data_IF_871898925378
#
_entry.id   IF_871898925378
#
_cell.length_a   1.000
_cell.length_b   1.000
_cell.length_c   1.000
_cell.angle_alpha   90.00
_cell.angle_beta   90.00
_cell.angle_gamma   90.00
#
_symmetry.space_group_name_H-M   'P 1'
#
loop_
_entity.id
_entity.type
_entity.pdbx_description
1 polymer ?
#
# COMPACT_ATOMS: atom_id res chain seq x y z
N UNK A 1 -29.55 -5.50 -36.43
CA UNK A 1 -29.57 -4.04 -37.32
C UNK A 1 -29.42 -3.06 -35.74
N UNK A 2 -28.33 -2.59 -35.58
CA UNK A 2 -27.60 -1.32 -34.48
C UNK A 2 -27.56 -2.04 -32.99
N UNK A 3 -26.02 -2.11 -33.05
CA UNK A 3 -25.10 -2.03 -31.64
C UNK A 3 -25.68 -0.02 -31.67
N UNK A 4 -25.83 -0.56 -30.21
CA UNK A 4 -25.60 0.88 -29.32
C UNK A 4 -24.07 0.87 -28.50
N UNK A 5 -22.97 0.85 -28.86
CA UNK A 5 -21.97 1.19 -28.21
C UNK A 5 -22.02 2.97 -27.27
N UNK A 6 -22.85 2.46 -25.69
CA UNK A 6 -22.17 3.79 -24.39
C UNK A 6 -20.72 4.07 -24.64
N UNK A 7 -20.50 5.02 -25.41
CA UNK A 7 -19.44 5.31 -25.10
C UNK A 7 -19.39 6.12 -23.61
N UNK A 8 -18.85 5.44 -22.79
CA UNK A 8 -18.47 6.41 -21.43
C UNK A 8 -17.07 7.35 -21.68
N UNK A 9 -17.86 8.17 -21.39
CA UNK A 9 -16.76 9.92 -21.34
C UNK A 9 -15.58 9.49 -20.33
N UNK A 10 -14.60 10.57 -20.87
CA UNK A 10 -13.18 10.35 -19.65
C UNK A 10 -13.50 11.59 -18.58
N UNK A 11 -14.78 11.79 -18.41
CA UNK A 11 -15.54 12.43 -17.29
C UNK A 11 -16.16 11.72 -16.04
N UNK A 12 -15.75 10.60 -16.38
CA UNK A 12 -17.32 9.60 -15.25
C UNK A 12 -15.76 8.76 -14.42
N UNK A 13 -14.45 9.43 -14.95
CA UNK A 13 -13.61 8.72 -14.11
C UNK A 13 -13.08 9.71 -12.46
N UNK A 14 -13.76 10.66 -12.15
CA UNK A 14 -13.53 11.43 -10.94
C UNK A 14 -14.98 11.45 -10.05
N UNK A 15 -16.40 10.63 -10.49
CA UNK A 15 -17.28 10.94 -9.44
C UNK A 15 -17.77 9.82 -9.02
N UNK A 16 -16.92 8.98 -8.65
CA UNK A 16 -17.25 7.40 -7.59
C UNK A 16 -16.94 7.67 -6.28
N UNK A 17 -16.76 8.58 -5.53
CA UNK A 17 -16.18 8.97 -4.02
C UNK A 17 -17.96 9.27 -3.81
N UNK A 18 -18.90 7.76 -2.80
CA UNK A 18 -19.22 7.86 -2.08
C UNK A 18 -20.32 6.22 -1.86
N UNK A 19 -19.05 5.44 -0.97
CA UNK A 19 -19.31 4.65 0.44
C UNK A 19 -18.63 4.73 0.70
N UNK A 20 -19.04 5.06 2.01
CA UNK A 20 -18.59 5.26 3.39
C UNK A 20 -17.27 4.77 3.80
N UNK A 21 -16.50 5.90 3.73
CA UNK A 21 -15.11 5.59 4.23
C UNK A 21 -14.91 5.71 5.82
N UNK A 22 -14.86 4.89 5.85
CA UNK A 22 -14.20 4.81 8.08
C UNK A 22 -12.66 4.94 7.76
N UNK A 23 -12.49 6.33 8.49
CA UNK A 23 -11.15 7.16 8.94
C UNK A 23 -10.07 6.26 8.90
N UNK A 24 -9.03 5.15 8.17
CA UNK A 24 -8.17 5.21 8.72
C UNK A 24 -7.28 6.08 8.60
N UNK A 25 -7.45 6.51 9.64
CA UNK A 25 -6.43 7.74 10.17
C UNK A 25 -4.48 7.36 10.07
N UNK A 26 -3.84 8.62 9.26
CA UNK A 26 -2.72 8.06 9.19
C UNK A 26 -1.64 8.15 7.95
N UNK A 27 -0.73 8.92 7.89
CA UNK A 27 0.04 9.32 6.88
C UNK A 27 0.18 7.99 5.52
N UNK A 28 -0.18 6.54 6.05
CA UNK A 28 0.19 5.72 5.81
C UNK A 28 -1.03 5.28 4.53
N UNK A 29 -2.40 5.95 4.64
CA UNK A 29 -3.46 5.90 3.34
C UNK A 29 -3.07 6.43 2.26
N UNK A 30 -2.09 6.83 2.13
CA UNK A 30 -1.75 7.61 1.00
C UNK A 30 -0.50 6.82 0.54
N UNK A 31 0.34 6.14 0.83
CA UNK A 31 1.26 5.20 0.62
C UNK A 31 -0.07 3.76 -0.55
N UNK A 32 -1.51 3.42 -0.56
CA UNK A 32 -2.12 3.45 -1.41
C UNK A 32 -3.16 3.86 -1.26
N UNK A 33 -3.15 4.84 -1.81
CA UNK A 33 -4.09 5.71 -2.47
C UNK A 33 -4.91 4.90 -3.67
N UNK A 34 -6.19 4.89 -3.77
CA UNK A 34 -7.09 3.99 -4.64
C UNK A 34 -6.55 3.67 -5.90
N UNK A 35 -5.98 4.31 -6.59
CA UNK A 35 -5.01 4.25 -8.04
C UNK A 35 -3.99 3.46 -7.51
N UNK A 36 -3.02 3.38 -6.70
CA UNK A 36 -1.95 2.77 -6.69
C UNK A 36 -2.56 0.87 -6.54
N UNK A 37 -3.11 1.06 -5.12
CA UNK A 37 -3.77 -0.25 -5.09
C UNK A 37 -4.11 -0.97 -6.54
N UNK A 38 -4.95 -0.34 -7.45
CA UNK A 38 -5.39 -1.18 -8.49
C UNK A 38 -3.95 -1.43 -9.49
N UNK A 39 -3.00 -0.73 -9.74
CA UNK A 39 -1.80 -1.02 -10.51
C UNK A 39 -1.30 -1.71 -9.82
N UNK A 40 -0.77 -1.54 -8.63
CA UNK A 40 -0.26 -2.95 -7.68
C UNK A 40 -0.70 -4.36 -8.13
N UNK A 41 -1.87 -4.50 -7.76
CA UNK A 41 -2.76 -5.74 -7.89
C UNK A 41 -2.49 -6.28 -9.41
N UNK A 42 -2.81 -5.28 -10.32
CA UNK A 42 -2.93 -5.77 -11.87
C UNK A 42 -1.55 -6.25 -12.18
N UNK A 43 -0.33 -5.43 -11.75
CA UNK A 43 0.94 -5.97 -11.86
C UNK A 43 1.37 -7.35 -11.42
N UNK A 44 0.90 -7.26 -10.14
CA UNK A 44 1.15 -9.01 -9.61
C UNK A 44 0.55 -9.85 -10.71
N UNK A 45 -0.93 -9.68 -10.65
CA UNK A 45 -1.98 -10.97 -11.93
C UNK A 45 -0.83 -10.92 -13.28
N UNK A 46 -0.32 -9.84 -13.48
CA UNK A 46 0.53 -9.64 -14.90
C UNK A 46 1.59 -10.88 -14.55
N UNK A 47 2.39 -10.75 -13.78
CA UNK A 47 3.67 -12.05 -13.05
C UNK A 47 3.28 -13.40 -13.47
N UNK A 48 2.18 -14.09 -12.65
CA UNK A 48 1.07 -14.89 -12.75
C UNK A 48 -0.05 -14.67 -12.54
N UNK A 49 -1.51 -15.60 -12.96
CA UNK A 49 -2.59 -16.21 -12.46
C UNK A 49 -2.47 -16.25 -11.43
N UNK A 50 -2.98 -15.70 -10.24
CA UNK A 50 -3.65 -15.23 -8.75
C UNK A 50 -4.72 -15.24 -8.29
N UNK A 51 -5.10 -15.86 -6.94
CA UNK A 51 -6.22 -16.09 -6.29
C UNK A 51 -6.11 -14.64 -5.48
N UNK A 52 -7.51 -14.05 -5.24
CA UNK A 52 -7.61 -13.01 -4.05
C UNK A 52 -6.06 -13.30 -2.49
N UNK A 53 -6.35 -14.62 -2.29
CA UNK A 53 -5.57 -14.53 -0.95
C UNK A 53 -3.84 -14.32 -1.12
N UNK A 54 -3.81 -14.91 -2.13
CA UNK A 54 -2.42 -15.24 -3.17
C UNK A 54 -1.75 -13.97 -3.02
N UNK A 55 -2.68 -12.50 -3.91
CA UNK A 55 -2.30 -11.01 -3.72
C UNK A 55 -2.15 -10.72 -2.52
N UNK A 56 -3.28 -11.16 -1.17
CA UNK A 56 -2.83 -10.22 0.20
C UNK A 56 -1.60 -10.83 0.41
N UNK A 57 -1.14 -11.92 0.16
CA UNK A 57 -0.21 -12.30 1.12
C UNK A 57 1.02 -11.75 0.22
N UNK A 58 1.47 -11.96 -1.21
CA UNK A 58 2.37 -11.20 -2.06
C UNK A 58 2.29 -9.74 -1.55
N UNK A 59 1.36 -9.01 -1.48
CA UNK A 59 1.94 -7.53 -0.74
C UNK A 59 1.95 -7.07 0.49
N UNK A 60 1.65 -8.08 1.52
CA UNK A 60 2.14 -8.29 2.60
C UNK A 60 3.55 -8.88 2.77
N UNK A 61 4.08 -9.62 1.57
CA UNK A 61 5.24 -9.45 1.66
C UNK A 61 6.44 -8.43 1.06
N UNK A 62 5.81 -8.00 0.32
CA UNK A 62 6.61 -6.93 -0.98
C UNK A 62 6.48 -5.32 0.14
N UNK A 63 6.05 -5.48 0.83
CA UNK A 63 6.06 -4.44 2.45
C UNK A 63 6.47 -4.57 3.50
N UNK A 64 7.11 -6.01 3.79
CA UNK A 64 8.05 -6.31 4.98
C UNK A 64 7.33 -6.24 5.91
N UNK A 65 6.30 -6.57 6.37
CA UNK A 65 5.03 -7.04 6.90
C UNK A 65 4.50 -6.21 7.77
N UNK A 66 4.97 -5.47 7.61
CA UNK A 66 4.86 -3.74 8.23
C UNK A 66 3.55 -3.20 8.00
N UNK A 67 2.20 -3.85 7.06
CA UNK A 67 0.84 -3.80 6.58
C UNK A 67 0.80 -5.08 5.92
N UNK A 68 -0.69 -6.01 5.67
CA UNK A 68 -1.27 -6.50 5.31
C UNK A 68 -3.00 -6.17 4.31
N UNK A 69 -2.74 -6.44 3.13
CA UNK A 69 -3.72 -5.41 2.89
C UNK A 69 -5.38 -6.44 3.42
N UNK A 70 -6.64 -5.61 3.38
CA UNK A 70 -7.56 -6.73 4.02
C UNK A 70 -8.27 -7.23 2.94
N UNK A 71 -8.93 -8.58 2.89
CA UNK A 71 -9.86 -8.66 1.84
C UNK A 71 -10.72 -7.69 1.86
N UNK A 72 -11.19 -6.74 2.12
CA UNK A 72 -12.35 -5.75 2.35
C UNK A 72 -11.36 -4.63 1.50
N UNK A 73 -10.24 -4.62 1.27
CA UNK A 73 -9.27 -3.75 0.12
C UNK A 73 -9.46 -4.25 -1.04
N UNK A 74 -8.75 -5.92 -1.05
CA UNK A 74 -8.57 -6.29 -2.27
C UNK A 74 -9.78 -6.96 -2.92
N UNK A 75 -10.66 -7.63 -2.58
CA UNK A 75 -11.91 -7.82 -3.27
C UNK A 75 -12.57 -6.94 -4.07
N UNK A 76 -12.63 -5.76 -3.29
CA UNK A 76 -13.63 -4.59 -4.31
C UNK A 76 -12.06 -4.03 -5.78
N UNK A 77 -10.95 -4.24 -5.24
CA UNK A 77 -10.36 -3.95 -6.15
C UNK A 77 -10.22 -5.06 -7.49
N UNK A 78 -10.32 -6.12 -7.32
CA UNK A 78 -10.02 -7.26 -7.95
C UNK A 78 -11.67 -7.34 -8.75
N UNK A 79 -13.08 -6.89 -8.13
CA UNK A 79 -14.31 -6.40 -8.93
C UNK A 79 -14.09 -5.43 -9.65
N UNK A 80 -13.61 -4.13 -9.37
CA UNK A 80 -13.03 -3.37 -10.06
C UNK A 80 -12.01 -3.48 -11.38
N UNK A 81 -11.20 -3.81 -11.08
CA UNK A 81 -10.22 -4.49 -12.56
C UNK A 81 -11.19 -5.29 -13.71
N UNK A 82 -12.23 -6.49 -13.17
CA UNK A 82 -12.91 -7.44 -13.73
C UNK A 82 -13.97 -6.70 -14.41
N UNK A 83 -14.30 -5.38 -13.63
CA UNK A 83 -15.87 -4.71 -14.45
C UNK A 83 -15.12 -3.84 -15.45
N UNK A 84 -13.75 -3.41 -15.70
CA UNK A 84 -13.12 -2.73 -16.35
C UNK A 84 -12.49 -3.85 -17.52
N UNK A 85 -12.58 -4.86 -17.54
CA UNK A 85 -12.33 -5.85 -18.17
C UNK A 85 -10.84 -5.84 -18.28
N UNK A 86 -9.58 -5.50 -17.34
CA UNK A 86 -8.32 -5.92 -17.39
C UNK A 86 -7.99 -7.07 -16.58
N UNK A 87 -8.91 -7.62 -16.05
CA UNK A 87 -8.66 -9.25 -15.25
C UNK A 87 -9.63 -10.17 -15.72
N UNK A 88 -9.62 -11.02 -15.89
CA UNK A 88 -10.86 -11.89 -15.95
C UNK A 88 -10.11 -13.17 -15.07
N UNK A 89 -11.38 -14.26 -14.75
CA UNK A 89 -11.52 -15.23 -13.86
C UNK A 89 -11.71 -16.04 -14.60
N UNK A 90 -10.87 -17.44 -14.68
CA UNK A 90 -11.25 -18.79 -14.56
C UNK A 90 -12.08 -19.45 -13.61
N UNK A 91 -13.10 -20.09 -14.09
CA UNK A 91 -13.60 -20.77 -13.36
C UNK A 91 -13.72 -22.33 -13.26
N UNK A 92 -12.21 -22.79 -12.46
CA UNK A 92 -12.36 -24.33 -12.26
C UNK A 92 -13.01 -24.66 -11.33
N UNK A 93 -14.52 -25.24 -11.56
CA UNK A 93 -15.46 -25.74 -10.70
C UNK A 93 -15.03 -25.35 -9.02
N UNK A 94 -14.91 -26.55 -8.22
CA UNK A 94 -14.89 -26.34 -6.72
C UNK A 94 -13.39 -25.66 -6.18
N UNK A 95 -12.48 -24.95 -7.03
CA UNK A 95 -11.27 -24.56 -6.87
C UNK A 95 -11.68 -22.89 -6.41
N UNK A 96 -11.50 -21.89 -6.17
CA UNK A 96 -11.36 -20.86 -6.05
C UNK A 96 -11.31 -19.92 -7.18
N UNK A 97 -11.35 -18.66 -7.27
CA UNK A 97 -11.35 -17.72 -8.27
C UNK A 97 -10.25 -17.46 -8.62
N UNK A 98 -9.33 -17.82 -9.62
CA UNK A 98 -8.18 -17.55 -10.21
C UNK A 98 -8.50 -15.94 -11.13
N UNK A 99 -7.74 -15.39 -11.12
CA UNK A 99 -7.65 -14.28 -11.75
C UNK A 99 -6.43 -14.15 -12.71
N UNK A 100 -6.47 -13.41 -14.20
CA UNK A 100 -5.82 -13.80 -15.26
C UNK A 100 -5.88 -12.29 -15.83
N UNK A 101 -4.50 -12.21 -15.93
CA UNK A 101 -4.14 -10.85 -16.85
C UNK A 101 -4.91 -10.83 -18.29
N UNK A 102 -6.00 -10.01 -18.67
CA UNK A 102 -6.60 -9.47 -20.59
C UNK A 102 -5.19 -8.81 -21.14
N UNK A 103 -5.44 -8.68 -22.61
CA UNK A 103 -4.78 -7.93 -23.78
C UNK A 103 -4.95 -6.39 -23.07
N UNK A 104 -6.43 -6.19 -22.52
CA UNK A 104 -6.66 -4.55 -21.80
C UNK A 104 -6.17 -4.32 -20.58
N UNK A 105 -5.83 -5.36 -19.55
CA UNK A 105 -5.11 -5.03 -18.71
C UNK A 105 -3.61 -4.96 -18.64
N UNK A 106 -2.84 -5.20 -19.45
CA UNK A 106 -1.32 -5.29 -20.28
C UNK A 106 -1.12 -3.96 -20.46
N UNK A 107 -2.10 -3.46 -21.71
CA UNK A 107 -2.07 -2.07 -21.96
C UNK A 107 -2.18 -0.99 -20.94
N UNK A 108 -3.35 -1.38 -20.10
CA UNK A 108 -3.21 -0.20 -19.29
C UNK A 108 -1.77 -0.70 -18.00
N UNK A 109 -1.11 -1.98 -17.93
CA UNK A 109 -0.06 -1.66 -17.02
C UNK A 109 0.85 -1.09 -17.80
N UNK A 110 1.11 -1.23 -18.98
CA UNK A 110 2.64 -0.24 -19.95
C UNK A 110 2.50 0.88 -19.51
N UNK A 111 1.14 1.47 -19.81
CA UNK A 111 0.53 2.78 -19.41
C UNK A 111 0.67 3.75 -18.01
N UNK A 112 0.85 2.94 -17.15
CA UNK A 112 1.39 3.31 -15.94
C UNK A 112 2.28 2.21 -15.47
N UNK A 113 3.37 1.94 -16.18
CA UNK A 113 4.83 1.45 -15.90
C UNK A 113 5.63 2.32 -15.26
N UNK A 114 5.74 3.61 -15.15
CA UNK A 114 6.42 4.31 -14.34
C UNK A 114 6.18 4.51 -12.98
N UNK A 115 4.80 4.46 -12.72
CA UNK A 115 3.96 4.65 -11.39
C UNK A 115 4.08 3.37 -10.91
N UNK A 116 4.23 2.23 -11.49
CA UNK A 116 4.18 0.90 -10.75
C UNK A 116 5.93 0.63 -10.63
N UNK A 117 7.00 1.35 -11.21
CA UNK A 117 8.45 0.97 -10.73
C UNK A 117 8.66 2.35 -9.57
N UNK A 118 8.44 2.88 -9.66
CA UNK A 118 8.35 4.07 -8.72
C UNK A 118 7.34 3.81 -7.21
N UNK A 119 6.75 2.97 -7.39
CA UNK A 119 6.02 2.56 -6.42
C UNK A 119 6.59 1.43 -5.72
N UNK A 120 7.07 0.29 -6.96
CA UNK A 120 8.15 -0.74 -6.31
C UNK A 120 9.45 -0.27 -5.41
N UNK A 121 9.65 0.16 -6.47
CA UNK A 121 11.05 0.87 -6.00
C UNK A 121 10.95 1.78 -3.83
N UNK A 122 9.82 2.89 -4.11
CA UNK A 122 9.56 2.72 -2.52
C UNK A 122 9.24 1.55 -1.72
N UNK A 123 8.76 0.58 -2.34
CA UNK A 123 8.63 -0.37 -1.31
C UNK A 123 9.82 -1.09 -0.81
N UNK A 124 10.65 -1.20 -1.79
CA UNK A 124 12.10 -2.09 -2.02
C UNK A 124 13.08 -1.47 -1.03
N UNK A 125 13.16 -0.37 -0.71
CA UNK A 125 13.83 0.64 -0.04
C UNK A 125 13.74 0.95 1.35
N UNK A 126 11.84 0.57 1.42
CA UNK A 126 11.57 0.15 2.75
C UNK A 126 11.67 -1.32 3.38
N UNK A 127 11.90 -1.94 2.74
CA UNK A 127 12.07 -3.29 2.96
C UNK A 127 13.32 -3.45 3.02
N UNK A 128 14.14 -3.31 2.39
CA UNK A 128 15.83 -2.85 2.66
C UNK A 128 16.26 -2.45 3.94
N UNK A 129 15.61 -1.50 4.52
CA UNK A 129 15.57 -0.82 5.88
C UNK A 129 15.37 -1.54 6.64
N UNK A 130 14.20 -2.45 6.41
CA UNK A 130 13.52 -2.70 7.85
C UNK A 130 14.03 -4.71 7.97
N UNK A 131 14.76 -5.48 6.73
CA UNK A 131 15.31 -6.50 6.41
C UNK A 131 16.71 -7.04 6.73
N UNK A 132 17.14 -5.45 6.65
CA UNK A 132 18.87 -5.90 6.68
C UNK A 132 19.50 -5.80 8.28
N UNK A 133 19.92 -6.87 8.55
CA UNK A 133 20.43 -7.27 9.94
C UNK A 133 21.17 -5.97 10.38
N UNK A 134 22.04 -5.53 9.09
CA UNK A 134 22.64 -4.30 9.25
C UNK A 134 22.70 -2.94 10.22
N UNK A 135 21.38 -3.03 9.74
CA UNK A 135 20.12 -1.93 10.83
C UNK A 135 19.29 -2.76 12.09
N UNK A 136 19.68 -3.70 12.37
CA UNK A 136 18.77 -4.08 13.36
C UNK A 136 18.77 -3.51 14.68
N UNK A 137 19.88 -3.10 14.71
CA UNK A 137 20.92 -1.85 15.71
C UNK A 137 20.19 -1.25 16.16
N UNK A 138 19.65 -0.24 15.06
CA UNK A 138 19.33 1.16 14.73
C UNK A 138 17.54 0.43 14.66
N UNK A 139 17.12 -0.12 14.52
CA UNK A 139 15.52 -0.34 14.61
C UNK A 139 15.38 -0.60 15.45
N UNK A 140 16.05 -1.93 16.79
CA UNK A 140 15.52 -1.82 18.36
C UNK A 140 15.81 0.07 18.84
N UNK A 141 16.91 0.43 18.42
CA UNK A 141 17.02 1.70 18.86
C UNK A 141 15.76 2.64 19.04
N UNK A 142 15.10 2.99 17.56
CA UNK A 142 14.14 3.38 17.06
C UNK A 142 12.61 2.99 18.13
N UNK A 143 12.50 1.84 18.23
CA UNK A 143 11.39 1.22 18.88
C UNK A 143 11.30 1.40 20.55
N UNK A 144 12.53 1.19 20.62
CA UNK A 144 13.29 1.25 22.59
C UNK A 144 12.43 3.27 22.55
N UNK A 145 12.89 4.35 21.77
CA UNK A 145 12.61 5.44 21.56
C UNK A 145 11.12 5.91 21.66
N UNK A 146 10.51 5.32 20.44
CA UNK A 146 8.84 5.35 20.39
C UNK A 146 8.55 4.96 21.82
N UNK A 147 8.63 3.69 22.22
CA UNK A 147 8.00 3.38 23.38
C UNK A 147 8.36 4.21 24.62
N UNK A 148 9.49 4.70 24.82
CA UNK A 148 9.70 5.76 25.94
C UNK A 148 9.05 7.27 25.48
N UNK A 149 8.91 7.20 24.53
CA UNK A 149 7.60 7.98 24.28
C UNK A 149 6.17 8.24 24.51
N UNK A 150 5.83 7.10 24.39
CA UNK A 150 4.44 6.84 24.14
C UNK A 150 4.42 6.63 25.73
N UNK A 151 5.31 6.29 26.76
CA UNK A 151 5.00 6.07 28.21
C UNK A 151 4.80 7.28 28.76
N UNK A 152 5.99 8.66 28.59
CA UNK A 152 5.84 9.61 28.86
C UNK A 152 4.74 10.41 28.44
N UNK A 153 4.31 10.48 27.24
CA UNK A 153 3.05 11.51 26.28
C UNK A 153 1.58 10.62 27.32
N UNK A 154 1.41 9.24 27.90
CA UNK A 154 0.77 9.02 28.72
C UNK A 154 0.38 9.10 30.21
N UNK A 155 1.84 9.97 30.82
CA UNK A 155 1.86 10.09 32.00
C UNK A 155 1.09 11.10 32.27
N UNK A 156 0.29 11.88 33.76
CA UNK A 156 -0.13 13.06 34.05
C UNK A 156 0.83 13.94 34.56
N UNK A 157 2.34 14.13 34.37
CA UNK A 157 3.40 14.46 34.92
C UNK A 157 3.52 15.10 33.58
N UNK A 158 3.58 15.55 32.41
CA UNK A 158 4.24 15.77 31.38
C UNK A 158 3.90 17.03 31.14
N UNK A 159 4.98 17.87 31.72
CA UNK A 159 5.35 19.38 31.96
C UNK A 159 6.18 20.13 30.95
N UNK A 160 5.48 21.23 30.39
CA UNK A 160 6.51 21.97 28.99
C UNK A 160 7.43 21.83 28.90
N UNK A 161 8.22 22.11 30.00
CA UNK A 161 9.78 21.52 30.29
C UNK A 161 10.48 20.69 30.02
N UNK A 162 9.77 18.87 30.32
CA UNK A 162 9.85 17.81 29.95
C UNK A 162 9.65 18.05 28.48
N UNK A 163 8.79 18.31 28.05
CA UNK A 163 8.33 18.58 26.44
C UNK A 163 9.67 18.85 25.49
N UNK A 164 10.03 20.15 25.95
CA UNK A 164 10.86 20.52 25.58
C UNK A 164 12.40 20.32 25.83
N UNK A 165 12.43 19.38 26.60
CA UNK A 165 13.70 19.08 26.70
C UNK A 165 14.18 17.59 25.61
N UNK A 166 12.76 16.78 25.76
CA UNK A 166 12.24 15.88 24.91
C UNK A 166 12.55 15.97 23.78
N UNK A 167 12.40 17.37 23.22
CA UNK A 167 12.25 17.52 21.62
C UNK A 167 13.77 17.75 21.23
N UNK A 168 14.69 18.72 22.43
CA UNK A 168 15.77 19.35 22.14
C UNK A 168 17.00 17.67 22.14
N UNK A 169 16.46 16.45 22.71
CA UNK A 169 17.03 15.67 22.63
C UNK A 169 17.22 15.10 21.30
N UNK A 170 15.74 14.36 20.91
CA UNK A 170 15.76 13.79 19.39
C UNK A 170 16.01 15.01 18.15
N UNK A 171 16.14 16.24 18.44
CA UNK A 171 16.92 16.77 17.30
C UNK A 171 18.24 17.43 17.41
N UNK A 172 19.11 17.17 18.33
CA UNK A 172 20.29 16.64 18.67
C UNK A 172 20.68 15.63 18.08
N UNK A 173 20.15 14.11 18.54
CA UNK A 173 20.54 13.10 17.74
C UNK A 173 19.86 13.20 16.39
N UNK A 174 19.39 13.80 15.61
CA UNK A 174 19.27 13.98 14.41
C UNK A 174 20.42 14.09 13.71
N UNK A 175 20.64 15.55 14.08
CA UNK A 175 21.52 16.46 13.57
C UNK A 175 22.62 15.80 13.89
N UNK A 176 23.18 14.86 14.75
CA UNK A 176 24.45 13.45 14.81
C UNK A 176 24.42 12.58 13.88
N UNK A 177 23.42 12.04 13.74
CA UNK A 177 23.05 10.95 12.97
C UNK A 177 23.21 11.48 11.35
N UNK A 178 23.43 13.11 11.11
CA UNK A 178 23.38 13.75 9.88
C UNK A 178 24.42 13.75 9.46
N UNK A 179 25.37 14.52 10.29
CA UNK A 179 26.95 14.70 10.14
C UNK A 179 27.41 13.27 9.99
N UNK A 180 27.16 11.85 10.22
CA UNK A 180 27.96 10.63 9.93
C UNK A 180 27.86 10.48 8.37
#
# INVERSE_FOLDING_TARGET
>A
MRLQRKLHSRADFERGDSFAERPHSGRRGRLFESGRMKGLVLYLINQSPKHGYEIIKEISELVGGGYTPSAGTIYPTLSFLEDMGLIATENSGADRKQYHITEAGKLRLQERGDMIKQLLEKLETKREIQSNDKFLDIHRAMENLKTALRLQLGSKELDAEKIRKIAENIDQAAVEIGRL
#
